data_IF_148268538532
#
_entry.id   IF_148268538532
#
_cell.length_a   1.000
_cell.length_b   1.000
_cell.length_c   1.000
_cell.angle_alpha   90.00
_cell.angle_beta   90.00
_cell.angle_gamma   90.00
#
_symmetry.space_group_name_H-M   'P 1'
#
loop_
_entity.id
_entity.type
_entity.pdbx_description
1 polymer ?
#
# COMPACT_ATOMS: atom_id res chain seq x y z
N UNK A 1 -12.72 -3.70 -0.16
CA UNK A 1 -11.35 -2.90 -0.80
C UNK A 1 -10.65 -1.50 0.27
N UNK A 2 -9.45 -1.03 0.13
CA UNK A 2 -9.45 0.35 0.20
C UNK A 2 -8.60 0.94 -0.04
N UNK A 3 -8.18 2.10 -0.23
CA UNK A 3 -7.38 3.03 -1.13
C UNK A 3 -6.82 4.61 -0.08
N UNK A 4 -5.89 4.94 -0.95
CA UNK A 4 -5.25 5.79 0.27
C UNK A 4 -5.27 6.98 -1.01
N UNK A 5 -5.58 8.03 -0.24
CA UNK A 5 -5.20 9.98 -0.67
C UNK A 5 -3.92 10.63 0.19
N UNK A 6 -3.66 11.26 -0.56
CA UNK A 6 -2.60 12.37 -0.35
C UNK A 6 -2.62 13.88 -1.30
N UNK A 7 -3.18 14.70 0.21
CA UNK A 7 -3.93 16.16 -0.68
C UNK A 7 -4.88 16.24 -1.36
N UNK A 8 -5.62 15.03 -1.14
CA UNK A 8 -7.21 14.94 -1.68
C UNK A 8 -7.30 13.60 -2.80
N UNK A 9 -5.45 13.50 -3.17
CA UNK A 9 -5.33 13.38 -4.48
C UNK A 9 -5.26 11.54 -4.65
N UNK A 10 -5.66 10.30 -4.85
CA UNK A 10 -5.57 8.88 -4.90
C UNK A 10 -4.16 8.35 -5.39
N UNK A 11 -3.71 8.27 -4.07
CA UNK A 11 -2.39 7.49 -4.61
C UNK A 11 -2.12 5.78 -4.72
N UNK A 12 -3.25 5.37 -4.25
CA UNK A 12 -2.86 3.75 -4.33
C UNK A 12 -4.17 3.07 -3.50
N UNK A 13 -4.62 2.00 -5.06
CA UNK A 13 -6.59 1.40 -4.60
C UNK A 13 -5.81 -0.20 -4.46
N UNK A 14 -6.37 -0.85 -3.57
CA UNK A 14 -5.79 -2.51 -3.02
C UNK A 14 -7.46 -3.23 -2.71
N UNK A 15 -7.39 -4.46 -2.58
CA UNK A 15 -8.34 -5.36 -1.93
C UNK A 15 -7.76 -5.62 -1.36
N UNK A 16 -8.44 -6.53 -0.03
CA UNK A 16 -8.11 -7.11 1.10
C UNK A 16 -8.87 -9.05 0.57
N UNK A 17 -7.54 -9.55 0.76
CA UNK A 17 -7.79 -11.11 0.40
C UNK A 17 -7.15 -12.01 1.53
N UNK A 18 -8.19 -12.95 1.70
CA UNK A 18 -8.11 -14.24 2.98
C UNK A 18 -8.47 -13.99 3.78
N UNK A 19 -8.47 -14.67 4.97
CA UNK A 19 -9.34 -14.73 6.08
C UNK A 19 -9.36 -14.06 7.13
N UNK A 20 -8.02 -13.13 7.09
CA UNK A 20 -7.79 -11.71 8.03
C UNK A 20 -8.71 -10.42 6.96
N UNK A 21 -9.10 -10.38 6.16
CA UNK A 21 -9.81 -9.27 5.11
C UNK A 21 -9.02 -8.26 5.31
N UNK A 22 -9.98 -7.01 5.34
CA UNK A 22 -9.23 -5.92 5.83
C UNK A 22 -8.14 -5.38 6.73
N UNK A 23 -8.63 -5.91 7.65
CA UNK A 23 -8.00 -5.99 9.16
C UNK A 23 -6.57 -6.41 8.94
N UNK A 24 -6.60 -7.66 8.18
CA UNK A 24 -5.08 -8.25 7.89
C UNK A 24 -4.36 -6.99 7.03
N UNK A 25 -5.13 -7.20 5.80
CA UNK A 25 -4.03 -6.52 5.21
C UNK A 25 -3.85 -4.78 5.83
N UNK A 26 -5.08 -3.98 6.32
CA UNK A 26 -4.41 -2.89 6.82
C UNK A 26 -3.23 -2.91 7.89
N UNK A 27 -2.91 -3.84 8.51
CA UNK A 27 -2.02 -4.31 9.18
C UNK A 27 -0.83 -4.28 8.74
N UNK A 28 -0.75 -5.32 7.55
CA UNK A 28 0.58 -4.82 6.78
C UNK A 28 0.81 -3.60 6.41
N UNK A 29 0.38 -2.81 6.18
CA UNK A 29 0.41 -1.67 5.39
C UNK A 29 0.79 -0.27 6.62
N UNK A 30 0.00 -0.39 7.65
CA UNK A 30 0.22 0.15 8.80
C UNK A 30 1.66 -0.44 9.54
N UNK A 31 1.92 -1.15 9.56
CA UNK A 31 3.30 -1.72 9.87
C UNK A 31 4.60 -0.83 10.34
N UNK A 32 5.08 -0.52 11.18
CA UNK A 32 6.02 0.51 11.26
C UNK A 32 7.88 -0.32 10.89
N UNK A 33 7.81 -1.63 10.73
CA UNK A 33 9.31 -2.39 11.31
C UNK A 33 9.98 -2.09 9.63
N UNK A 34 11.22 -2.63 9.52
CA UNK A 34 11.79 -2.60 8.61
C UNK A 34 11.37 -3.74 7.04
N UNK A 35 10.75 -4.91 7.56
CA UNK A 35 10.33 -5.84 6.61
C UNK A 35 8.72 -5.45 5.78
N UNK A 36 9.11 -4.78 4.56
CA UNK A 36 8.00 -4.10 3.54
C UNK A 36 7.90 -5.18 2.40
N UNK A 37 8.50 -6.49 2.35
CA UNK A 37 7.90 -7.73 1.46
C UNK A 37 6.24 -7.73 1.67
N UNK A 38 5.74 -7.69 2.96
CA UNK A 38 4.03 -8.29 2.96
C UNK A 38 3.13 -7.11 2.28
N UNK A 39 4.18 -6.02 2.26
CA UNK A 39 3.28 -4.37 1.81
C UNK A 39 3.25 -4.33 0.68
N UNK A 40 2.93 -4.76 -0.62
CA UNK A 40 3.19 -3.83 -1.83
C UNK A 40 3.02 -2.48 -1.55
N UNK A 41 1.60 -1.77 -1.36
CA UNK A 41 1.97 0.07 -0.88
C UNK A 41 3.50 0.36 -0.33
N UNK A 42 3.75 -0.15 1.14
CA UNK A 42 4.57 0.39 1.95
C UNK A 42 6.48 0.41 0.58
N UNK A 43 6.17 -1.04 -0.10
CA UNK A 43 7.55 -0.95 -1.00
C UNK A 43 7.02 -0.15 -2.45
N UNK A 44 5.88 0.33 -2.69
CA UNK A 44 6.11 0.95 -3.73
C UNK A 44 6.27 2.93 -3.09
N UNK A 45 5.69 2.76 -1.94
CA UNK A 45 6.16 4.04 -1.33
C UNK A 45 7.74 4.39 -1.05
N UNK A 46 8.45 3.15 -0.69
CA UNK A 46 9.64 3.55 -0.77
C UNK A 46 10.62 3.89 -1.90
N UNK A 47 10.07 3.28 -3.35
CA UNK A 47 10.20 3.29 -4.53
C UNK A 47 10.13 4.83 -5.00
N UNK A 48 8.98 5.11 -4.78
CA UNK A 48 8.58 6.58 -5.26
C UNK A 48 9.46 7.83 -4.04
N UNK A 49 9.57 7.28 -3.23
CA UNK A 49 10.11 8.61 -1.88
C UNK A 49 11.92 8.20 -2.25
N UNK A 50 12.43 7.38 -1.91
CA UNK A 50 13.63 6.62 -2.02
C UNK A 50 14.65 6.36 -3.20
N UNK A 51 13.57 6.33 -4.45
CA UNK A 51 14.36 6.12 -5.38
C UNK A 51 15.37 4.60 -5.64
N UNK A 52 14.90 3.55 -4.50
CA UNK A 52 15.46 2.41 -4.25
C UNK A 52 14.83 1.38 -5.52
N UNK A 53 14.92 0.40 -5.83
CA UNK A 53 14.49 -0.35 -6.53
C UNK A 53 13.48 -1.68 -5.78
N UNK A 54 12.28 -2.38 -6.38
CA UNK A 54 11.44 -3.06 -5.66
C UNK A 54 12.14 -4.11 -5.52
N UNK A 55 13.15 -4.48 -6.06
CA UNK A 55 13.98 -5.66 -5.39
C UNK A 55 14.80 -5.43 -4.02
N UNK A 56 15.22 -4.00 -3.62
CA UNK A 56 15.57 -3.78 -3.11
C UNK A 56 14.87 -3.64 -1.60
N UNK A 57 13.64 -2.49 -2.01
CA UNK A 57 12.69 -2.79 -0.65
C UNK A 57 12.02 -3.70 -0.49
N UNK A 58 11.96 -4.97 -0.69
CA UNK A 58 11.75 -6.35 -0.84
C UNK A 58 12.26 -7.17 -0.25
N UNK A 59 13.32 -7.04 0.06
CA UNK A 59 14.54 -7.96 0.08
C UNK A 59 13.97 -8.78 1.28
N UNK A 60 14.49 -10.08 1.14
CA UNK A 60 14.72 -10.76 2.89
C UNK A 60 16.37 -11.49 3.34
N UNK A 61 16.42 -10.83 4.20
CA UNK A 61 16.39 -10.25 5.29
C UNK A 61 16.63 -8.42 4.29
N UNK A 62 15.63 -7.63 5.38
CA UNK A 62 15.69 -6.63 4.93
C UNK A 62 17.10 -5.25 5.12
N UNK A 63 17.25 -5.08 3.97
CA UNK A 63 18.35 -4.12 3.85
C UNK A 63 18.06 -2.76 3.98
N UNK A 64 17.01 -2.43 4.60
CA UNK A 64 16.48 -1.04 4.88
C UNK A 64 17.23 -0.31 6.04
N UNK A 65 17.32 1.02 5.96
CA UNK A 65 18.23 0.94 6.91
C UNK A 65 16.65 1.96 7.68
N UNK A 66 16.78 2.52 9.11
CA UNK A 66 15.74 2.75 9.92
C UNK A 66 15.21 3.91 9.19
N UNK A 67 16.36 5.07 8.76
CA UNK A 67 16.22 6.42 8.36
C UNK A 67 15.29 6.65 6.88
N UNK A 68 15.45 5.28 6.04
CA UNK A 68 14.56 5.51 5.09
C UNK A 68 13.33 4.63 5.48
N UNK A 69 12.93 3.35 6.33
CA UNK A 69 11.80 3.58 6.91
C UNK A 69 11.10 4.29 7.60
N UNK A 70 11.49 5.21 8.13
CA UNK A 70 11.34 6.43 9.28
C UNK A 70 10.62 7.13 7.87
N UNK A 71 11.21 7.32 7.03
CA UNK A 71 10.49 8.34 6.10
C UNK A 71 8.90 7.88 4.91
N UNK A 72 9.32 6.24 4.79
CA UNK A 72 7.98 5.52 4.46
C UNK A 72 7.30 5.30 5.30
N UNK A 73 7.16 5.37 7.00
CA UNK A 73 6.20 5.63 7.63
C UNK A 73 5.74 6.94 7.59
N UNK A 74 6.46 7.57 8.07
CA UNK A 74 5.96 8.95 7.81
C UNK A 74 5.25 9.43 6.67
N UNK A 75 5.59 9.34 5.49
CA UNK A 75 4.65 9.54 4.08
C UNK A 75 3.77 8.65 4.41
N UNK A 76 3.30 7.61 4.88
CA UNK A 76 2.22 7.22 5.16
C UNK A 76 0.87 7.58 5.94
N UNK A 77 1.66 8.03 7.16
CA UNK A 77 1.14 8.55 7.99
C UNK A 77 0.15 9.62 7.62
N UNK A 78 0.84 10.73 6.61
CA UNK A 78 0.09 11.58 6.09
C UNK A 78 -0.78 11.73 5.22
N UNK A 79 -0.91 10.46 4.82
CA UNK A 79 -2.11 9.97 3.87
C UNK A 79 -3.60 9.53 4.71
N UNK A 80 -4.48 9.93 3.72
CA UNK A 80 -5.82 9.88 4.12
C UNK A 80 -6.41 8.03 3.83
N UNK A 81 -6.94 7.38 4.58
CA UNK A 81 -7.38 6.04 4.49
C UNK A 81 -9.25 5.87 4.29
N UNK A 82 -9.65 5.94 3.21
CA UNK A 82 -10.75 4.85 3.07
C UNK A 82 -11.01 3.60 2.44
N UNK A 83 -11.74 2.99 3.02
CA UNK A 83 -12.21 1.51 2.83
C UNK A 83 -14.00 1.10 2.53
N UNK A 84 -14.31 0.28 1.92
CA UNK A 84 -15.41 -0.15 1.87
C UNK A 84 -15.35 -1.56 1.74
N UNK A 85 -16.29 -2.14 2.70
CA UNK A 85 -16.41 -3.39 2.91
C UNK A 85 -17.81 -4.19 1.68
N UNK A 86 -17.22 -5.14 1.22
CA UNK A 86 -18.19 -5.63 0.02
C UNK A 86 -18.54 -6.99 0.13
N UNK A 87 -19.70 -7.27 -0.17
CA UNK A 87 -20.55 -8.67 0.24
C UNK A 87 -19.45 -9.94 0.05
N UNK A 88 -18.79 -9.94 -1.47
CA UNK A 88 -17.76 -11.01 -1.76
C UNK A 88 -16.41 -10.46 -2.03
N UNK A 89 -15.13 -11.83 -2.09
CA UNK A 89 -14.23 -11.13 -2.67
C UNK A 89 -14.18 -10.55 -4.21
N UNK A 90 -15.03 -11.28 -5.30
CA UNK A 90 -15.45 -10.88 -6.63
C UNK A 90 -15.97 -9.45 -6.77
N UNK A 91 -17.03 -8.85 -5.57
CA UNK A 91 -17.17 -7.58 -5.77
C UNK A 91 -16.24 -6.73 -5.22
N UNK A 92 -14.84 -7.04 -4.47
CA UNK A 92 -14.18 -6.20 -4.14
C UNK A 92 -13.17 -6.08 -4.93
N UNK A 93 -12.89 -6.91 -6.04
CA UNK A 93 -11.77 -7.13 -6.68
C UNK A 93 -12.24 -6.23 -8.17
N UNK A 94 -14.09 -6.35 -8.74
CA UNK A 94 -14.32 -5.00 -9.80
C UNK A 94 -14.33 -4.00 -9.13
N UNK A 95 -14.90 -3.32 -7.93
CA UNK A 95 -14.72 -2.35 -7.50
C UNK A 95 -13.16 -1.79 -7.56
N UNK A 96 -12.11 -2.38 -7.27
CA UNK A 96 -10.97 -2.64 -7.24
C UNK A 96 -10.52 -1.83 -8.46
N UNK A 97 -10.77 -2.50 -9.55
CA UNK A 97 -10.26 -2.88 -11.32
C UNK A 97 -10.69 -1.52 -11.48
N UNK A 98 -12.09 -1.01 -11.40
CA UNK A 98 -12.64 -0.30 -11.38
C UNK A 98 -12.21 1.48 -11.14
N UNK A 99 -11.98 1.56 -10.06
CA UNK A 99 -11.26 2.67 -9.24
C UNK A 99 -9.76 3.02 -9.69
N UNK A 100 -9.11 1.42 -9.94
CA UNK A 100 -8.29 1.30 -10.01
C UNK A 100 -8.17 2.17 -12.21
N UNK A 101 -8.84 2.01 -12.76
CA UNK A 101 -8.75 2.47 -14.13
C UNK A 101 -9.57 3.94 -13.93
N UNK A 102 -10.52 4.30 -13.80
CA UNK A 102 -11.05 5.06 -13.15
C UNK A 102 -10.10 6.31 -12.72
N UNK A 103 -8.89 6.48 -11.89
CA UNK A 103 -8.33 6.99 -11.22
C UNK A 103 -6.66 6.90 -11.24
N UNK A 104 -6.16 6.03 -11.89
CA UNK A 104 -4.82 5.86 -12.27
C UNK A 104 -4.05 6.09 -11.00
N UNK A 105 -3.93 5.19 -9.91
CA UNK A 105 -2.96 6.06 -8.97
C UNK A 105 -1.76 5.92 -9.34
N UNK A 106 -0.74 6.66 -8.66
CA UNK A 106 0.78 6.51 -9.11
C UNK A 106 1.49 5.33 -8.59
N UNK A 107 1.11 4.92 -7.06
CA UNK A 107 1.80 3.37 -6.59
C UNK A 107 1.14 2.22 -7.24
N UNK A 108 -0.24 2.27 -8.30
CA UNK A 108 -0.41 1.07 -8.47
C UNK A 108 0.29 0.53 -9.96
N UNK A 109 1.00 1.78 -10.50
CA UNK A 109 2.02 1.93 -11.56
C UNK A 109 3.25 1.08 -11.69
N UNK A 110 4.24 1.45 -10.16
CA UNK A 110 4.95 1.15 -10.03
C UNK A 110 5.74 0.06 -9.77
#
# INVERSE_FOLDING_TARGET
MYIWFRDGEPVYVGEAKGVQGLRGRLRAHLAIGTDLSRSTLRASVAVAQLGVTRAYARQRPSVMTDAEITLVNEWLTACELGWRECATGPAAHDLEVKLRSEWTPPLNIL
#
